data_IF_585205357196
#
_entry.id   IF_585205357196
#
_cell.length_a   1.000
_cell.length_b   1.000
_cell.length_c   1.000
_cell.angle_alpha   90.00
_cell.angle_beta   90.00
_cell.angle_gamma   90.00
#
_symmetry.space_group_name_H-M   'P 1'
#
loop_
_entity.id
_entity.type
_entity.pdbx_description
1 polymer ?
#
# COMPACT_ATOMS: atom_id res chain seq x y z
N UNK A 1 -28.54 -8.32 -10.09
CA UNK A 1 -27.55 -9.41 -10.99
C UNK A 1 -26.36 -9.47 -10.00
N UNK A 2 -25.51 -10.52 -9.65
CA UNK A 2 -24.78 -10.57 -8.49
C UNK A 2 -23.55 -9.99 -9.33
N UNK A 3 -22.65 -9.31 -8.40
CA UNK A 3 -21.32 -8.35 -8.89
C UNK A 3 -20.22 -9.22 -9.03
N UNK A 4 -19.51 -8.91 -9.28
CA UNK A 4 -18.42 -10.29 -9.52
C UNK A 4 -17.80 -10.68 -8.17
N UNK A 5 -17.57 -10.01 -7.39
CA UNK A 5 -17.14 -9.83 -6.42
C UNK A 5 -18.37 -11.42 -5.34
N UNK A 6 -19.70 -11.02 -5.66
CA UNK A 6 -20.37 -12.02 -5.05
C UNK A 6 -20.67 -13.75 -5.90
N UNK A 7 -19.87 -13.67 -7.28
CA UNK A 7 -20.09 -14.60 -7.66
C UNK A 7 -18.75 -15.65 -7.95
N UNK A 8 -17.57 -14.75 -7.31
CA UNK A 8 -16.85 -15.56 -7.14
C UNK A 8 -15.47 -15.60 -6.34
N UNK A 9 -16.16 -14.94 -5.31
CA UNK A 9 -15.26 -14.72 -4.37
C UNK A 9 -13.78 -14.21 -4.67
N UNK A 10 -13.46 -13.42 -5.17
CA UNK A 10 -12.21 -12.88 -5.60
C UNK A 10 -12.67 -11.83 -5.21
N UNK A 11 -11.04 -10.68 -4.20
CA UNK A 11 -11.28 -8.89 -4.94
C UNK A 11 -9.96 -9.06 -5.86
N UNK A 12 -10.66 -7.94 -6.57
CA UNK A 12 -9.29 -7.68 -8.03
C UNK A 12 -8.67 -6.51 -7.52
N UNK A 13 -7.34 -6.78 -7.25
CA UNK A 13 -6.09 -6.22 -7.06
C UNK A 13 -4.88 -5.59 -8.61
N UNK A 14 -4.78 -3.98 -8.44
CA UNK A 14 -4.09 -3.82 -9.44
C UNK A 14 -2.96 -3.52 -8.35
N UNK A 15 -1.61 -4.08 -9.51
CA UNK A 15 -0.13 -3.73 -9.14
C UNK A 15 0.29 -2.49 -10.38
N UNK A 16 0.86 -1.25 -9.91
CA UNK A 16 2.34 -1.16 -10.82
C UNK A 16 3.26 -1.37 -10.35
N UNK A 17 4.32 -1.62 -11.07
CA UNK A 17 5.84 -1.90 -11.33
C UNK A 17 6.34 -0.54 -11.57
N UNK A 18 7.45 0.46 -10.98
CA UNK A 18 8.24 1.32 -11.35
C UNK A 18 9.17 1.10 -11.32
N UNK A 19 10.42 1.69 -11.67
CA UNK A 19 11.95 1.52 -11.88
C UNK A 19 12.32 2.68 -10.59
N UNK A 20 11.84 3.20 -10.10
CA UNK A 20 12.63 4.33 -8.54
C UNK A 20 10.88 4.69 -8.12
N UNK A 21 11.11 4.98 -6.69
CA UNK A 21 10.18 5.44 -6.28
C UNK A 21 9.69 6.91 -6.32
N UNK A 22 10.79 7.49 -7.30
CA UNK A 22 9.98 8.93 -7.67
C UNK A 22 9.53 9.00 -8.91
N UNK A 23 9.71 7.94 -9.50
CA UNK A 23 8.68 7.46 -10.85
C UNK A 23 7.30 6.97 -10.43
N UNK A 24 7.48 6.44 -9.71
CA UNK A 24 6.26 5.51 -8.62
C UNK A 24 5.33 6.92 -8.19
N UNK A 25 5.85 8.01 -7.42
CA UNK A 25 5.44 9.23 -6.74
C UNK A 25 4.51 10.16 -7.65
N UNK A 26 5.74 10.31 -9.02
CA UNK A 26 5.22 10.72 -10.25
C UNK A 26 4.04 10.54 -11.18
N UNK A 27 3.97 9.10 -11.15
CA UNK A 27 3.05 8.14 -12.19
C UNK A 27 1.61 8.81 -11.13
N UNK A 28 1.57 8.62 -9.62
CA UNK A 28 0.43 8.61 -9.08
C UNK A 28 -0.35 10.00 -9.15
N UNK A 29 0.50 11.13 -9.66
CA UNK A 29 -0.19 12.44 -10.00
C UNK A 29 -1.04 13.10 -10.87
N UNK A 30 -0.12 11.92 -12.22
CA UNK A 30 -0.43 11.92 -13.69
C UNK A 30 -1.83 10.96 -13.89
N UNK A 31 -1.04 9.77 -13.67
CA UNK A 31 -1.80 8.55 -14.68
C UNK A 31 -3.35 8.17 -13.58
N UNK A 32 -4.13 8.70 -14.40
CA UNK A 32 -5.61 8.43 -14.33
C UNK A 32 -5.68 6.79 -14.31
N UNK A 33 -5.26 5.68 -15.11
CA UNK A 33 -5.23 4.85 -14.33
C UNK A 33 -4.57 3.59 -12.74
N UNK A 34 -4.39 4.37 -12.25
CA UNK A 34 -3.19 4.20 -11.02
C UNK A 34 -4.57 4.96 -9.98
N UNK A 35 -5.21 4.04 -9.34
CA UNK A 35 -6.38 4.36 -8.05
C UNK A 35 -6.14 4.23 -7.06
N UNK A 36 -6.99 5.18 -6.19
CA UNK A 36 -6.24 4.95 -4.83
C UNK A 36 -6.22 3.50 -4.36
N UNK A 37 -5.95 2.97 -3.27
CA UNK A 37 -5.68 1.46 -2.78
C UNK A 37 -4.95 0.65 -3.85
N UNK A 38 -4.55 0.84 -5.14
CA UNK A 38 -3.86 -0.02 -6.44
C UNK A 38 -2.01 0.12 -5.18
N UNK A 39 -2.11 -1.08 -5.48
CA UNK A 39 -0.12 -1.72 -4.73
C UNK A 39 0.75 -1.11 -5.69
N UNK A 40 1.90 0.29 -5.55
CA UNK A 40 3.41 0.24 -6.48
C UNK A 40 4.36 -0.48 -5.72
N UNK A 41 4.61 -0.79 -6.59
CA UNK A 41 5.77 -2.21 -6.74
C UNK A 41 7.06 -1.77 -6.68
N UNK A 42 8.38 -1.18 -6.07
CA UNK A 42 9.47 -0.94 -6.93
C UNK A 42 10.55 -1.76 -6.11
N UNK A 43 10.98 -2.89 -7.11
CA UNK A 43 11.70 -3.87 -6.63
C UNK A 43 13.59 -3.62 -6.22
N UNK A 44 13.99 -2.72 -7.43
CA UNK A 44 15.54 -2.22 -7.17
C UNK A 44 15.87 -1.32 -5.43
N UNK A 45 14.45 -0.44 -5.25
CA UNK A 45 14.78 0.14 -3.87
C UNK A 45 13.88 -0.80 -2.85
N UNK A 46 13.66 -1.85 -3.12
CA UNK A 46 13.22 -3.16 -1.81
C UNK A 46 11.60 -2.24 -1.64
N UNK A 47 11.02 -1.59 -1.94
CA UNK A 47 9.54 -0.73 -1.87
C UNK A 47 8.42 -1.32 -2.43
N UNK A 48 7.41 -1.69 -1.32
CA UNK A 48 6.17 -1.57 -1.77
C UNK A 48 5.25 -0.66 -0.83
N UNK A 49 4.41 -0.48 -1.90
CA UNK A 49 3.31 1.19 -1.39
C UNK A 49 1.85 1.01 -1.92
N UNK A 50 1.45 1.84 -1.30
CA UNK A 50 -0.21 1.97 -1.76
C UNK A 50 -0.54 2.97 -2.33
N UNK A 51 -1.13 3.13 -3.16
CA UNK A 51 -1.39 4.51 -4.01
C UNK A 51 -2.35 5.08 -3.16
N UNK A 52 -2.38 6.65 -3.09
CA UNK A 52 -3.22 7.40 -2.87
C UNK A 52 -2.70 8.88 -3.05
N UNK A 53 -3.88 9.85 -2.64
CA UNK A 53 -3.48 11.46 -2.74
C UNK A 53 -2.10 11.83 -2.90
N UNK A 54 -1.08 10.70 -1.93
CA UNK A 54 0.72 10.54 -1.41
C UNK A 54 1.18 9.92 -1.27
N UNK A 55 1.47 8.69 -2.44
CA UNK A 55 1.60 7.23 -1.86
C UNK A 55 2.39 7.29 -0.69
N UNK A 56 2.03 6.02 -0.49
CA UNK A 56 2.70 6.00 0.63
C UNK A 56 3.59 4.43 1.35
N UNK A 57 4.57 4.24 1.58
CA UNK A 57 5.65 2.62 1.87
C UNK A 57 4.43 2.12 3.33
N UNK A 58 4.49 0.82 2.91
CA UNK A 58 4.53 -0.03 3.95
C UNK A 58 5.58 -1.07 4.40
N UNK A 59 6.89 -0.54 3.54
CA UNK A 59 8.01 -1.24 3.84
C UNK A 59 8.92 -0.26 4.20
N UNK A 60 9.99 -0.62 5.23
CA UNK A 60 10.65 0.10 5.84
C UNK A 60 11.27 1.12 5.07
N UNK A 61 11.58 1.13 3.97
CA UNK A 61 12.43 1.83 2.73
C UNK A 61 11.12 2.58 2.23
N UNK A 62 11.32 3.73 2.21
CA UNK A 62 10.33 4.90 1.63
C UNK A 62 10.63 5.13 0.27
N UNK A 63 11.77 5.40 -0.03
CA UNK A 63 12.73 6.28 -0.89
C UNK A 63 12.22 7.59 -0.76
N UNK A 64 11.77 8.16 -1.92
CA UNK A 64 10.57 9.36 -2.62
C UNK A 64 9.04 9.62 -1.92
N UNK A 65 8.66 8.58 -1.61
CA UNK A 65 7.70 8.03 -0.67
C UNK A 65 7.17 8.37 0.07
N UNK A 66 6.02 8.51 0.60
CA UNK A 66 5.82 8.75 2.19
C UNK A 66 5.91 7.30 3.12
N UNK A 67 6.37 7.84 4.37
CA UNK A 67 6.33 6.64 5.65
C UNK A 67 4.59 6.72 6.38
N UNK A 68 4.63 5.98 6.82
CA UNK A 68 3.37 5.58 7.53
C UNK A 68 3.85 6.87 8.86
N UNK A 69 3.24 7.90 9.02
CA UNK A 69 3.12 8.12 10.63
C UNK A 69 3.40 7.35 12.08
N UNK A 70 3.92 7.27 13.43
CA UNK A 70 3.50 7.00 13.97
C UNK A 70 2.49 6.43 14.69
N UNK A 71 2.12 5.78 14.62
CA UNK A 71 0.55 5.65 15.18
C UNK A 71 0.53 6.24 16.40
N UNK A 72 -1.19 7.08 16.87
CA UNK A 72 -1.44 7.60 17.99
C UNK A 72 -1.48 6.28 18.98
N UNK A 73 -1.51 6.54 20.67
CA UNK A 73 -2.12 5.69 21.28
C UNK A 73 -3.72 5.23 20.93
N UNK A 74 -3.76 3.86 21.21
CA UNK A 74 -5.00 3.46 20.85
C UNK A 74 -5.39 3.27 18.99
N UNK A 75 -4.57 3.96 18.33
CA UNK A 75 -5.05 3.82 17.32
C UNK A 75 -5.05 2.91 16.36
N UNK A 76 -5.95 2.11 15.22
CA UNK A 76 -6.01 1.11 14.94
C UNK A 76 -5.71 1.28 13.77
N UNK A 77 -5.36 -0.56 12.86
CA UNK A 77 -4.95 0.33 11.17
C UNK A 77 -6.26 0.85 10.32
N UNK A 78 -7.34 0.49 10.96
CA UNK A 78 -8.43 0.50 10.28
C UNK A 78 -9.22 2.40 10.93
N UNK A 79 -8.34 2.85 11.69
CA UNK A 79 -8.40 4.48 11.94
C UNK A 79 -6.92 5.15 10.71
N UNK A 80 -6.22 4.42 10.62
CA UNK A 80 -5.17 5.00 9.64
C UNK A 80 -5.55 5.17 8.18
N UNK A 81 -6.29 3.92 7.77
CA UNK A 81 -6.85 3.17 7.00
C UNK A 81 -7.66 4.14 6.31
N UNK A 82 -8.78 4.36 7.05
CA UNK A 82 -9.81 6.01 7.05
C UNK A 82 -9.49 6.84 6.22
N UNK A 83 -8.46 7.27 7.55
CA UNK A 83 -7.55 9.03 7.11
C UNK A 83 -7.08 9.10 6.03
N UNK A 84 -6.43 8.01 5.15
CA UNK A 84 -5.47 7.53 4.03
C UNK A 84 -6.58 7.33 2.65
N UNK A 85 -7.97 7.37 3.12
CA UNK A 85 -9.20 7.06 2.24
C UNK A 85 -8.51 5.55 1.48
N UNK A 86 -8.24 4.68 2.46
CA UNK A 86 -7.41 3.31 1.53
C UNK A 86 -8.71 2.11 2.20
N UNK A 87 -8.60 1.02 2.47
CA UNK A 87 -8.94 -0.01 3.29
C UNK A 87 -7.33 -0.79 3.60
N UNK A 88 -7.88 -1.79 4.78
CA UNK A 88 -7.46 -1.84 5.50
C UNK A 88 -6.75 -3.37 4.48
N UNK A 89 -7.49 -3.96 3.85
CA UNK A 89 -7.08 -4.90 3.15
C UNK A 89 -5.89 -4.44 1.62
N UNK A 90 -5.74 -3.52 1.68
CA UNK A 90 -4.51 -2.48 0.88
C UNK A 90 -3.33 -2.78 1.78
N UNK A 91 -3.67 -2.41 2.99
CA UNK A 91 -2.50 -2.38 4.01
C UNK A 91 -1.92 -3.44 3.77
N UNK A 92 -2.78 -4.77 4.30
CA UNK A 92 -2.21 -6.40 4.37
C UNK A 92 -1.77 -7.10 3.53
N UNK A 93 -2.65 -6.25 1.92
CA UNK A 93 -2.10 -7.13 0.66
C UNK A 93 -0.55 -6.75 0.13
N UNK A 94 -0.70 -5.33 0.80
CA UNK A 94 0.41 -5.05 0.14
C UNK A 94 1.91 -5.03 1.22
N UNK A 95 1.48 -5.48 2.54
CA UNK A 95 2.47 -5.96 3.61
C UNK A 95 2.71 -7.71 3.47
N UNK A 96 1.56 -8.22 2.88
CA UNK A 96 2.09 -9.64 2.54
C UNK A 96 2.91 -9.87 1.01
N UNK A 97 3.05 -9.02 0.70
CA UNK A 97 3.74 -8.89 -0.67
C UNK A 97 5.16 -8.54 -0.06
N UNK A 98 5.69 -7.38 0.58
CA UNK A 98 6.90 -7.04 1.12
C UNK A 98 7.45 -7.81 2.08
N UNK A 99 6.29 -9.09 2.30
CA UNK A 99 6.88 -10.27 3.06
C UNK A 99 7.45 -11.18 2.15
N UNK A 100 6.38 -11.90 1.52
CA UNK A 100 6.59 -12.66 0.50
C UNK A 100 8.19 -12.37 -0.49
N UNK A 101 8.38 -11.20 -0.49
CA UNK A 101 9.56 -10.67 -1.66
C UNK A 101 11.22 -10.03 -0.03
N UNK A 102 10.58 -10.46 0.82
CA UNK A 102 11.56 -10.57 1.85
C UNK A 102 12.40 -9.19 2.60
N UNK A 103 11.01 -7.78 1.90
CA UNK A 103 11.23 -6.53 2.22
C UNK A 103 10.95 -6.10 4.03
N UNK A 104 11.82 -5.48 4.54
CA UNK A 104 11.51 -5.17 6.02
C UNK A 104 10.15 -4.42 5.86
N UNK A 105 9.16 -4.66 6.72
CA UNK A 105 8.02 -3.64 7.17
C UNK A 105 8.61 -2.25 7.72
N UNK A 106 7.61 -1.26 7.57
CA UNK A 106 7.78 0.09 8.20
C UNK A 106 7.24 -0.50 9.55
N UNK A 107 8.45 -0.34 10.67
CA UNK A 107 8.34 -0.59 12.05
C UNK A 107 6.73 0.01 12.81
N UNK A 108 6.17 0.99 12.27
CA UNK A 108 5.09 1.49 12.70
C UNK A 108 4.10 1.06 12.14
N UNK A 109 3.81 0.04 11.08
CA UNK A 109 2.86 -0.72 10.69
C UNK A 109 2.90 -1.91 11.52
N UNK A 110 4.27 -2.95 11.74
CA UNK A 110 4.11 -4.18 12.24
C UNK A 110 2.98 -4.14 13.32
N UNK A 111 2.95 -3.29 14.48
CA UNK A 111 2.23 -3.78 15.56
C UNK A 111 0.58 -3.85 15.16
N UNK A 112 0.47 -3.02 14.01
CA UNK A 112 -0.77 -2.95 13.93
C UNK A 112 -1.60 -4.15 12.28
N UNK A 113 -0.54 -4.63 11.69
CA UNK A 113 -0.92 -5.78 10.77
C UNK A 113 -1.41 -7.15 11.43
N UNK A 114 -2.54 -7.72 10.60
CA UNK A 114 -2.23 -9.25 11.41
C UNK A 114 -0.55 -9.75 11.41
N UNK A 115 -0.70 -10.70 11.83
CA UNK A 115 0.46 -11.78 12.49
C UNK A 115 1.12 -12.72 10.81
#
# INVERSE_FOLDING_TARGET
MFTNSERFAFDTRRHHAFATTGNAYDASQCDESIKTGDTLIVLPERVIAVAMTWPFAVTAEAGKLHSVAPPRKGETLADIARSLHVTTADFEHAAELARCLGFPLDPNLVPLLPA
#
